data_IF_989920552004
#
_entry.id   IF_989920552004
#
_cell.length_a   1.000
_cell.length_b   1.000
_cell.length_c   1.000
_cell.angle_alpha   90.00
_cell.angle_beta   90.00
_cell.angle_gamma   90.00
#
_symmetry.space_group_name_H-M   'P 1'
#
loop_
_entity.id
_entity.type
_entity.pdbx_description
1 polymer ?
#
# COMPACT_ATOMS: atom_id res chain seq x y z
N UNK A 1 0.20 1.45 6.19
CA UNK A 1 -0.27 1.38 4.67
C UNK A 1 -1.59 1.33 4.99
N UNK A 2 -2.64 2.55 5.49
CA UNK A 2 -4.23 1.94 5.51
C UNK A 2 -4.24 3.07 5.06
N UNK A 3 -4.11 4.31 4.64
CA UNK A 3 -4.95 5.67 4.28
C UNK A 3 -4.93 5.19 2.54
N UNK A 4 -4.85 4.53 2.39
CA UNK A 4 -4.83 4.26 0.80
C UNK A 4 -5.72 2.47 0.51
N UNK A 5 -7.13 2.27 1.38
CA UNK A 5 -8.10 0.95 1.01
C UNK A 5 -7.48 -0.27 1.31
N UNK A 6 -7.09 -0.73 1.84
CA UNK A 6 -6.77 -2.09 2.33
C UNK A 6 -7.66 -2.23 3.47
N UNK A 7 -8.16 -3.17 4.00
CA UNK A 7 -8.40 -3.92 5.39
C UNK A 7 -7.08 -3.86 6.30
N UNK A 8 -6.53 -3.21 6.51
CA UNK A 8 -5.46 -3.12 7.70
C UNK A 8 -5.02 -3.75 8.73
N UNK A 9 -6.04 -4.84 8.66
CA UNK A 9 -5.65 -5.05 10.74
C UNK A 9 -4.79 -5.59 10.91
N UNK A 10 -4.19 -6.85 9.73
CA UNK A 10 -2.94 -7.42 10.15
C UNK A 10 -1.67 -6.86 10.01
N UNK A 11 -2.00 -5.72 9.43
CA UNK A 11 -0.44 -5.22 8.55
C UNK A 11 -0.02 -4.29 9.35
N UNK A 12 -1.17 -3.80 10.61
CA UNK A 12 -0.49 -3.01 11.54
C UNK A 12 -0.03 -3.36 12.87
N UNK A 13 -0.60 -4.70 13.14
CA UNK A 13 0.24 -5.51 14.48
C UNK A 13 1.79 -6.02 13.64
N UNK A 14 2.14 -6.31 12.49
CA UNK A 14 3.21 -7.22 12.11
C UNK A 14 4.23 -5.85 11.65
N UNK A 15 3.39 -4.56 11.64
CA UNK A 15 4.23 -3.39 11.26
C UNK A 15 5.24 -2.88 12.39
N UNK A 16 4.23 -2.65 13.25
CA UNK A 16 4.44 -2.56 15.08
C UNK A 16 5.44 -3.30 15.53
N UNK A 17 5.22 -4.80 15.53
CA UNK A 17 6.50 -5.30 15.69
C UNK A 17 7.92 -5.46 14.98
N UNK A 18 7.39 -5.12 13.80
CA UNK A 18 8.95 -4.66 12.76
C UNK A 18 9.05 -3.90 13.34
N UNK A 19 8.91 -2.58 13.64
CA UNK A 19 9.11 -0.97 14.23
C UNK A 19 10.04 -1.16 15.91
N UNK A 20 9.03 -2.06 16.38
CA UNK A 20 9.62 -2.28 18.06
C UNK A 20 11.39 -2.95 17.41
N UNK A 21 11.09 -4.54 16.87
CA UNK A 21 12.51 -5.03 16.41
C UNK A 21 13.63 -4.04 15.74
N UNK A 22 13.38 -3.04 14.95
CA UNK A 22 14.09 -2.22 14.36
C UNK A 22 14.56 -1.13 15.63
N UNK A 23 14.15 -1.10 16.66
CA UNK A 23 14.37 -0.47 17.52
C UNK A 23 13.41 1.15 18.31
N UNK A 24 12.61 1.70 17.63
CA UNK A 24 11.64 2.35 17.83
C UNK A 24 10.49 1.94 19.02
N UNK A 25 10.51 2.68 20.34
CA UNK A 25 10.02 1.75 20.79
C UNK A 25 8.91 3.28 21.55
N UNK A 26 7.57 3.23 21.36
CA UNK A 26 6.88 3.86 22.40
C UNK A 26 5.40 2.63 22.75
N UNK A 27 4.73 2.77 24.25
CA UNK A 27 3.83 2.47 24.65
C UNK A 27 2.52 2.15 23.70
N UNK A 28 2.26 2.97 22.86
CA UNK A 28 1.35 2.52 21.76
C UNK A 28 1.49 1.34 20.78
N UNK A 29 3.30 1.74 20.28
CA UNK A 29 3.29 0.24 19.43
C UNK A 29 3.48 -1.01 20.17
N UNK A 30 4.27 -0.81 21.53
CA UNK A 30 4.17 -2.12 22.57
C UNK A 30 2.49 -2.70 22.38
N UNK A 31 1.82 -2.04 22.62
CA UNK A 31 0.19 -2.06 22.74
C UNK A 31 -0.21 -2.50 21.50
N UNK A 32 -0.05 -2.00 20.19
CA UNK A 32 -0.27 -2.86 18.97
C UNK A 32 0.12 -3.89 18.30
N UNK A 33 1.34 -4.09 18.69
CA UNK A 33 2.19 -5.13 18.78
C UNK A 33 1.40 -6.51 19.47
N UNK A 34 0.71 -5.93 20.70
CA UNK A 34 0.11 -7.24 21.27
C UNK A 34 -1.06 -7.25 20.57
N UNK A 35 -2.06 -7.02 19.83
CA UNK A 35 -3.05 -7.03 19.66
C UNK A 35 -3.56 -8.66 18.45
N UNK A 36 -4.52 -8.96 18.46
CA UNK A 36 -5.16 -9.93 17.40
C UNK A 36 -4.73 -9.66 16.03
N UNK A 37 -4.04 -10.47 15.00
CA UNK A 37 -3.50 -10.35 13.92
C UNK A 37 -5.51 -9.58 13.13
N UNK A 38 -6.35 -10.19 13.62
CA UNK A 38 -8.03 -9.52 13.07
C UNK A 38 -8.23 -8.81 13.49
N UNK A 39 -7.80 -7.71 14.46
CA UNK A 39 -7.83 -6.52 14.94
C UNK A 39 -8.92 -5.44 13.88
N UNK A 40 -9.57 -5.24 14.14
CA UNK A 40 -10.36 -4.53 13.15
C UNK A 40 -9.27 -3.09 12.84
N UNK A 41 -9.62 -2.46 11.85
CA UNK A 41 -9.10 -1.06 11.41
C UNK A 41 -9.12 0.08 12.63
N UNK A 42 -10.73 0.02 12.92
CA UNK A 42 -11.23 1.28 13.86
C UNK A 42 -10.69 1.13 15.13
N UNK A 43 -10.04 0.06 15.65
CA UNK A 43 -9.33 -0.63 16.84
C UNK A 43 -8.20 -0.20 17.00
N UNK A 44 -7.01 -0.36 15.60
CA UNK A 44 -6.00 0.14 15.31
C UNK A 44 -5.65 1.72 14.97
N UNK A 45 -6.50 2.61 14.43
CA UNK A 45 -6.10 3.44 14.14
C UNK A 45 -6.18 4.42 15.17
N UNK A 46 -6.89 4.20 16.34
CA UNK A 46 -6.47 5.22 17.21
C UNK A 46 -4.80 5.21 18.25
N UNK A 47 -4.53 3.73 17.67
CA UNK A 47 -3.00 3.56 18.92
C UNK A 47 -1.99 3.58 17.31
N UNK A 48 -2.72 3.30 15.89
CA UNK A 48 -1.50 3.71 14.83
C UNK A 48 -1.29 5.22 15.26
N UNK A 49 -1.96 6.50 15.32
CA UNK A 49 -2.04 8.07 15.48
C UNK A 49 -1.69 8.13 16.94
N UNK A 50 -1.42 7.47 18.10
CA UNK A 50 -0.98 7.88 19.19
C UNK A 50 0.66 7.55 18.94
N UNK A 51 1.24 5.86 18.53
CA UNK A 51 2.34 5.64 18.41
C UNK A 51 3.00 7.06 17.37
N UNK A 52 2.53 7.31 16.57
CA UNK A 52 3.15 8.29 15.67
C UNK A 52 3.55 9.59 16.09
N UNK A 53 2.53 10.18 17.29
CA UNK A 53 2.56 11.12 18.15
C UNK A 53 3.93 10.72 19.35
N UNK A 54 3.78 9.79 19.84
CA UNK A 54 4.88 9.20 20.84
C UNK A 54 6.27 9.15 20.14
N UNK A 55 6.55 8.69 19.08
CA UNK A 55 7.68 8.90 18.48
C UNK A 55 7.96 10.36 17.42
N UNK A 56 7.31 11.49 17.86
CA UNK A 56 7.40 12.35 17.12
C UNK A 56 7.77 12.57 15.81
N UNK A 57 6.96 11.25 15.13
CA UNK A 57 6.61 11.24 13.83
C UNK A 57 5.23 12.15 13.48
N UNK A 58 5.54 12.81 12.27
CA UNK A 58 4.59 13.35 11.43
C UNK A 58 3.26 12.35 10.96
N UNK A 59 2.39 12.61 11.08
CA UNK A 59 1.05 11.47 10.90
C UNK A 59 1.14 11.05 9.30
N UNK A 60 1.18 10.45 8.25
CA UNK A 60 1.12 10.70 6.62
C UNK A 60 -0.10 11.12 6.33
N UNK A 61 -0.11 12.05 5.63
CA UNK A 61 -1.38 12.63 5.32
C UNK A 61 -1.53 11.31 3.66
N UNK A 62 -2.84 11.05 3.69
CA UNK A 62 -3.19 10.06 3.11
C UNK A 62 -2.87 10.54 1.20
N UNK A 63 -3.68 11.79 0.77
CA UNK A 63 -3.87 12.44 0.22
C UNK A 63 -2.50 12.86 -0.79
N UNK A 64 -1.34 13.31 0.25
CA UNK A 64 -0.20 12.91 -0.43
C UNK A 64 0.35 12.65 -1.70
N UNK A 65 1.11 12.82 -2.76
CA UNK A 65 1.50 12.18 -3.47
C UNK A 65 3.15 11.09 -2.90
N UNK A 66 3.57 11.62 -2.31
CA UNK A 66 4.42 11.00 -1.54
C UNK A 66 3.83 9.71 -0.85
N UNK A 67 2.88 9.84 0.24
CA UNK A 67 2.45 8.95 0.59
C UNK A 67 1.76 7.42 -0.26
N UNK A 68 1.27 8.13 -1.16
CA UNK A 68 0.67 7.33 -2.72
C UNK A 68 1.90 6.39 -3.10
N UNK A 69 2.87 7.01 -3.22
CA UNK A 69 3.66 6.30 -3.79
C UNK A 69 4.31 5.89 -2.98
N UNK A 70 4.46 5.69 -1.41
CA UNK A 70 4.90 4.44 -0.83
C UNK A 70 3.88 3.61 -0.53
N UNK A 71 3.07 4.02 -0.84
CA UNK A 71 1.60 3.11 -1.16
C UNK A 71 1.42 2.17 -2.22
N UNK A 72 1.72 2.94 -3.40
CA UNK A 72 2.07 1.76 -4.55
C UNK A 72 3.21 0.52 -4.56
N UNK A 73 4.41 1.14 -3.77
CA UNK A 73 5.19 0.35 -3.77
C UNK A 73 5.21 -0.85 -3.30
N UNK A 74 4.43 -1.11 -1.74
CA UNK A 74 3.98 -1.90 -1.31
C UNK A 74 3.08 -2.98 -1.90
N UNK A 75 2.32 -2.16 -2.78
CA UNK A 75 1.01 -3.14 -3.70
C UNK A 75 1.89 -3.87 -4.65
N UNK A 76 2.91 -2.87 -5.29
CA UNK A 76 4.01 -3.95 -6.13
C UNK A 76 4.48 -5.07 -5.25
N UNK A 77 5.08 -5.05 -4.22
CA UNK A 77 6.17 -6.04 -3.68
C UNK A 77 4.61 -7.15 -3.60
N UNK A 78 3.73 -6.81 -2.85
CA UNK A 78 2.58 -7.74 -2.38
C UNK A 78 2.26 -8.66 -3.80
N UNK A 79 2.27 -7.96 -4.77
CA UNK A 79 1.74 -8.13 -5.99
C UNK A 79 3.14 -9.25 -6.26
N UNK A 80 4.17 -9.19 -6.21
CA UNK A 80 5.57 -9.61 -6.55
C UNK A 80 5.72 -10.72 -5.92
N UNK A 81 5.11 -11.09 -5.14
CA UNK A 81 5.15 -11.79 -3.98
C UNK A 81 3.70 -13.13 -4.11
N UNK A 82 3.09 -12.95 -5.11
CA UNK A 82 1.35 -13.55 -5.25
C UNK A 82 1.07 -13.18 -4.31
N UNK A 83 0.56 -12.34 -3.00
CA UNK A 83 -0.43 -12.01 -2.03
C UNK A 83 -1.23 -11.23 -2.65
N UNK A 84 -1.27 -10.54 -4.04
CA UNK A 84 -2.46 -9.94 -4.57
C UNK A 84 -2.39 -10.56 -6.32
N UNK A 85 -3.39 -10.47 -6.81
CA UNK A 85 -3.41 -10.25 -8.59
C UNK A 85 -3.28 -9.41 -9.02
N UNK A 86 -2.80 -9.03 -10.09
CA UNK A 86 -2.95 -8.02 -11.31
C UNK A 86 -3.97 -7.49 -10.94
N UNK A 87 -5.03 -7.69 -11.26
CA UNK A 87 -6.08 -6.94 -10.97
C UNK A 87 -6.59 -5.77 -9.90
N UNK A 88 -6.36 -6.79 -8.84
CA UNK A 88 -6.22 -6.16 -7.52
C UNK A 88 -5.53 -4.92 -7.83
N UNK A 89 -4.09 -5.18 -8.10
CA UNK A 89 -3.08 -4.00 -7.80
C UNK A 89 -3.86 -2.72 -8.74
N UNK A 90 -4.31 -2.87 -10.26
CA UNK A 90 -4.47 -2.06 -10.68
C UNK A 90 -5.84 -1.46 -10.71
N UNK A 91 -6.57 -2.18 -9.98
CA UNK A 91 -7.91 -1.59 -9.55
C UNK A 91 -7.61 -0.57 -8.26
N UNK A 92 -6.80 -1.27 -7.68
CA UNK A 92 -6.25 -0.28 -6.51
C UNK A 92 -5.20 1.11 -6.78
N UNK A 93 -5.01 0.82 -7.71
CA UNK A 93 -3.58 1.43 -8.19
C UNK A 93 -5.07 3.07 -9.22
N UNK A 94 -5.93 2.47 -9.89
CA UNK A 94 -7.07 3.25 -10.17
C UNK A 94 -7.99 3.83 -8.89
N UNK A 95 -8.17 3.57 -8.31
CA UNK A 95 -9.00 4.33 -7.35
C UNK A 95 -8.37 5.37 -6.67
N UNK A 96 -6.84 4.70 -6.15
CA UNK A 96 -5.77 5.91 -4.89
C UNK A 96 -5.51 6.71 -5.91
N UNK A 97 -4.81 6.38 -6.86
CA UNK A 97 -3.60 7.07 -7.44
C UNK A 97 -4.02 8.01 -8.49
N UNK A 98 -5.12 7.88 -9.17
CA UNK A 98 -6.20 7.89 -10.29
C UNK A 98 -4.94 8.88 -11.08
N UNK A 99 -5.84 9.28 -12.11
CA UNK A 99 -5.06 9.99 -13.25
C UNK A 99 -4.42 11.39 -12.86
N UNK A 100 -3.95 11.32 -14.54
CA UNK A 100 -3.10 13.07 -14.15
C UNK A 100 -2.09 13.32 -12.40
N UNK A 101 -1.79 12.15 -12.11
CA UNK A 101 -1.10 11.60 -10.91
C UNK A 101 0.81 12.53 -11.23
N UNK A 102 1.13 13.15 -10.42
CA UNK A 102 2.46 13.75 -10.57
C UNK A 102 3.59 12.94 -11.53
N UNK A 103 3.77 11.44 -10.74
CA UNK A 103 4.68 10.38 -11.50
C UNK A 103 3.95 9.47 -12.26
N UNK A 104 4.55 9.83 -13.06
CA UNK A 104 3.96 9.20 -14.86
C UNK A 104 4.05 7.68 -14.85
N UNK A 105 5.17 7.02 -13.83
CA UNK A 105 5.81 5.65 -13.66
C UNK A 105 4.37 5.15 -12.81
N UNK A 106 4.07 5.23 -11.47
CA UNK A 106 2.46 5.37 -10.86
C UNK A 106 1.06 5.21 -11.64
N UNK A 107 1.38 6.53 -12.87
CA UNK A 107 0.05 6.77 -13.42
C UNK A 107 -0.49 5.18 -14.56
N UNK A 108 0.84 4.84 -14.73
CA UNK A 108 0.74 3.65 -15.96
C UNK A 108 0.33 2.49 -15.34
N UNK A 109 0.01 2.43 -13.71
CA UNK A 109 -1.14 1.47 -13.24
C UNK A 109 -2.76 1.25 -13.63
N UNK A 110 -2.59 3.04 -13.51
CA UNK A 110 -3.93 3.44 -13.41
C UNK A 110 -4.72 2.80 -14.92
N UNK A 111 -3.44 3.61 -15.68
CA UNK A 111 -4.00 3.47 -17.58
C UNK A 111 -3.63 1.52 -18.06
N UNK A 112 -3.36 0.68 -16.95
CA UNK A 112 -3.22 -0.64 -16.96
C UNK A 112 -4.59 -1.39 -16.87
N UNK A 113 -5.15 -0.52 -15.74
CA UNK A 113 -6.91 -0.40 -15.52
C UNK A 113 -7.62 -0.55 -16.54
N UNK A 114 -7.37 0.71 -16.89
CA UNK A 114 -8.36 1.16 -18.65
C UNK A 114 -8.47 0.24 -19.92
N UNK A 115 -7.59 -0.14 -19.63
CA UNK A 115 -7.23 -1.62 -21.16
C UNK A 115 -7.87 -2.16 -21.15
N UNK A 116 -8.98 -2.49 -19.87
CA UNK A 116 -10.35 -3.19 -19.56
C UNK A 116 -11.38 -3.09 -20.87
N UNK A 117 -11.71 -1.46 -20.34
CA UNK A 117 -12.76 -0.86 -20.99
C UNK A 117 -12.88 -0.33 -22.21
N UNK A 118 -12.00 -0.43 -23.26
CA UNK A 118 -11.65 -0.27 -24.63
C UNK A 118 -11.58 -1.67 -25.34
N UNK A 119 -11.16 -3.09 -24.53
CA UNK A 119 -10.85 -4.07 -25.84
C UNK A 119 -11.88 -5.65 -24.75
N UNK A 120 -12.63 -5.98 -25.26
CA UNK A 120 -13.82 -7.20 -25.14
C UNK A 120 -12.97 -8.36 -24.61
N UNK A 121 -11.61 -8.33 -24.65
CA UNK A 121 -10.85 -9.36 -24.33
C UNK A 121 -9.36 -8.96 -24.10
N UNK A 122 -9.30 -9.26 -22.60
CA UNK A 122 -7.20 -8.82 -22.30
C UNK A 122 -6.51 -9.32 -22.75
N UNK A 123 -5.40 -8.69 -23.52
CA UNK A 123 -4.25 -8.95 -24.13
C UNK A 123 -3.83 -9.79 -23.36
N UNK A 124 -3.54 -11.23 -23.84
CA UNK A 124 -2.33 -12.12 -23.38
C UNK A 124 -0.96 -11.74 -22.87
N UNK A 125 -0.63 -10.72 -23.19
CA UNK A 125 0.60 -9.78 -22.71
C UNK A 125 -0.09 -8.79 -21.10
N UNK A 126 -1.23 -8.73 -20.55
CA UNK A 126 -1.49 -7.66 -19.66
C UNK A 126 -1.22 -7.95 -18.56
N UNK A 127 -1.31 -9.09 -17.93
CA UNK A 127 -0.79 -9.64 -16.63
C UNK A 127 1.05 -9.70 -16.60
N UNK A 128 1.92 -10.15 -17.94
CA UNK A 128 3.32 -10.03 -17.99
C UNK A 128 3.86 -8.47 -17.97
N UNK A 129 3.03 -7.72 -18.40
CA UNK A 129 2.68 -5.78 -18.42
C UNK A 129 2.83 -5.09 -17.07
N UNK A 130 1.97 -5.72 -16.28
CA UNK A 130 1.43 -5.25 -14.91
C UNK A 130 2.41 -5.98 -14.04
N UNK A 131 2.99 -7.08 -14.24
CA UNK A 131 4.79 -7.91 -13.77
C UNK A 131 6.21 -6.46 -13.52
N UNK A 132 5.99 -6.38 -15.17
CA UNK A 132 6.96 -5.56 -15.83
C UNK A 132 7.19 -3.96 -15.19
N UNK A 133 5.75 -3.40 -14.76
CA UNK A 133 5.15 -2.23 -14.76
C UNK A 133 6.20 -2.40 -12.92
N UNK A 134 5.78 -3.45 -12.00
CA UNK A 134 5.77 -3.66 -10.71
C UNK A 134 7.23 -3.82 -10.73
N UNK A 135 8.20 -4.48 -11.34
CA UNK A 135 9.45 -4.63 -11.29
C UNK A 135 9.99 -3.50 -11.84
N UNK A 136 9.88 -2.51 -12.40
CA UNK A 136 10.50 -1.43 -12.93
C UNK A 136 10.63 -0.38 -12.07
N UNK A 137 8.78 -0.56 -11.08
CA UNK A 137 8.74 0.62 -9.77
C UNK A 137 9.38 0.39 -8.71
N UNK A 138 9.80 -1.12 -8.51
CA UNK A 138 10.33 -1.15 -7.39
C UNK A 138 12.02 -1.20 -7.82
N UNK A 139 12.84 -1.54 -9.12
CA UNK A 139 14.05 -1.25 -9.19
C UNK A 139 14.43 0.06 -9.01
N UNK A 140 13.78 1.04 -8.69
CA UNK A 140 13.71 2.78 -8.89
C UNK A 140 14.56 3.45 -7.68
N UNK A 141 14.68 2.50 -6.71
CA UNK A 141 15.47 2.89 -5.42
C UNK A 141 17.17 2.64 -5.46
#
# INVERSE_FOLDING_TARGET
>A
MWAVGFDGSASSVLAAANALADGFDSPALREMAGLPLETSWWVSEDLVREAFAELDLDFPDASSPATKLVALRVMCQRFLEAEIGAEQLTEWAHSVIGHEFPDEQAEKFVLLDDTDDYMPERPADWAPRVRSAAEAFIARD
#
